data_IF_340774850816
#
_entry.id   IF_340774850816
#
_cell.length_a   1.000
_cell.length_b   1.000
_cell.length_c   1.000
_cell.angle_alpha   90.00
_cell.angle_beta   90.00
_cell.angle_gamma   90.00
#
_symmetry.space_group_name_H-M   'P 1'
#
loop_
_entity.id
_entity.type
_entity.pdbx_description
1 polymer ?
#
# COMPACT_ATOMS: atom_id res chain seq x y z
N UNK A 1 34.79 9.21 -6.09
CA UNK A 1 34.86 9.74 -4.57
C UNK A 1 33.21 9.21 -4.46
N UNK A 2 33.30 8.17 -3.87
CA UNK A 2 31.70 7.40 -3.13
C UNK A 2 31.88 7.88 -1.56
N UNK A 3 30.68 8.26 -2.15
CA UNK A 3 29.61 8.26 -0.75
C UNK A 3 28.60 7.32 -0.68
N UNK A 4 28.88 6.50 0.50
CA UNK A 4 28.13 5.57 0.76
C UNK A 4 27.10 6.39 1.94
N UNK A 5 25.87 5.92 1.01
CA UNK A 5 24.69 6.75 1.76
C UNK A 5 24.48 5.34 2.02
N UNK A 6 24.63 4.83 3.58
CA UNK A 6 23.89 3.96 4.22
C UNK A 6 22.84 5.21 4.65
N UNK A 7 21.76 4.93 4.33
CA UNK A 7 20.38 5.48 4.70
C UNK A 7 20.43 3.95 5.33
N UNK A 8 20.18 3.95 6.62
CA UNK A 8 19.61 3.18 7.25
C UNK A 8 18.03 3.39 7.21
N UNK A 9 17.70 2.38 6.54
CA UNK A 9 16.24 2.22 6.31
C UNK A 9 15.79 0.46 7.42
N UNK A 10 15.96 1.59 8.80
CA UNK A 10 15.30 0.43 9.80
C UNK A 10 14.25 1.84 9.94
N UNK A 11 13.25 0.78 9.50
CA UNK A 11 11.97 1.58 9.31
C UNK A 11 10.71 0.89 8.48
N UNK A 12 10.41 0.09 8.25
CA UNK A 12 9.99 -1.49 8.08
C UNK A 12 9.99 -2.86 8.20
N UNK A 13 10.14 -3.05 9.75
CA UNK A 13 10.35 -4.23 10.36
C UNK A 13 9.92 -4.99 9.16
N UNK A 14 10.52 -6.33 8.62
CA UNK A 14 10.85 -7.32 7.38
C UNK A 14 9.95 -8.10 8.68
N UNK A 15 8.69 -8.11 8.75
CA UNK A 15 7.63 -9.23 9.37
C UNK A 15 7.93 -10.37 8.81
N UNK A 16 7.74 -11.47 9.84
CA UNK A 16 8.49 -12.74 9.41
C UNK A 16 7.56 -13.42 7.92
N UNK A 17 7.93 -13.80 7.14
CA UNK A 17 7.73 -14.05 5.97
C UNK A 17 6.21 -15.45 6.18
N UNK A 18 4.79 -14.40 5.45
CA UNK A 18 4.09 -15.46 5.63
C UNK A 18 2.86 -14.59 5.25
N UNK A 19 3.21 -13.20 4.98
CA UNK A 19 1.86 -12.32 5.48
C UNK A 19 2.01 -11.35 4.00
N UNK A 20 0.90 -11.44 2.64
CA UNK A 20 1.07 -10.37 2.04
C UNK A 20 0.83 -9.49 1.98
N UNK A 21 1.64 -8.07 1.78
CA UNK A 21 1.62 -6.69 1.72
C UNK A 21 0.76 -6.17 0.47
N UNK A 22 -0.37 -5.31 1.05
CA UNK A 22 -1.08 -4.45 0.30
C UNK A 22 -1.01 -2.93 1.29
N UNK A 23 0.54 -2.44 0.99
CA UNK A 23 0.63 -1.45 1.03
C UNK A 23 0.35 -0.59 0.40
N UNK A 24 -0.43 0.39 -0.09
CA UNK A 24 -0.55 1.64 -0.90
C UNK A 24 0.53 2.65 -0.99
N UNK A 25 1.72 2.40 -1.37
CA UNK A 25 2.50 3.17 -1.55
C UNK A 25 3.39 3.87 -3.08
N UNK A 26 3.68 4.75 -3.26
CA UNK A 26 3.80 5.95 -4.34
C UNK A 26 5.71 5.25 -4.39
N UNK A 27 6.22 5.34 -5.45
CA UNK A 27 7.76 5.38 -5.69
C UNK A 27 7.63 6.26 -7.20
N UNK A 28 8.52 6.59 -7.27
CA UNK A 28 9.43 7.19 -8.60
C UNK A 28 10.24 6.23 -9.11
N UNK A 29 10.05 5.49 -9.90
CA UNK A 29 10.69 4.76 -10.59
C UNK A 29 11.64 5.16 -11.77
N UNK A 30 12.86 5.06 -11.68
CA UNK A 30 13.81 4.75 -13.68
C UNK A 30 15.17 4.62 -13.60
N UNK A 31 14.98 4.15 -14.98
CA UNK A 31 15.75 2.91 -15.83
C UNK A 31 17.17 3.86 -16.60
N UNK A 32 17.94 3.87 -16.36
CA UNK A 32 19.10 4.65 -17.36
C UNK A 32 20.18 3.41 -17.92
N UNK A 33 19.83 2.65 -18.21
CA UNK A 33 21.05 1.20 -18.90
C UNK A 33 20.70 0.89 -19.99
N UNK A 34 19.81 0.58 -20.33
CA UNK A 34 18.84 -0.11 -22.20
C UNK A 34 18.96 1.36 -22.84
N UNK A 35 19.04 0.97 -23.76
CA UNK A 35 19.06 2.44 -24.81
C UNK A 35 17.44 2.63 -25.16
N UNK A 36 16.77 1.71 -24.93
CA UNK A 36 15.47 1.91 -24.57
C UNK A 36 14.61 3.11 -23.58
N UNK A 37 16.07 3.38 -22.18
CA UNK A 37 15.33 4.04 -21.03
C UNK A 37 15.38 5.26 -21.37
N UNK A 38 14.45 6.03 -21.00
CA UNK A 38 14.42 7.61 -21.30
C UNK A 38 14.91 8.60 -20.18
N UNK A 39 15.51 7.42 -19.01
CA UNK A 39 16.11 8.29 -17.82
C UNK A 39 15.44 9.30 -17.47
N UNK A 40 13.73 9.61 -17.18
CA UNK A 40 12.78 10.40 -16.97
C UNK A 40 12.48 9.06 -15.63
N UNK A 41 12.12 9.74 -14.44
CA UNK A 41 11.41 9.19 -13.37
C UNK A 41 10.23 8.98 -13.98
N UNK A 42 8.98 8.01 -13.52
CA UNK A 42 7.84 7.76 -13.85
C UNK A 42 7.37 6.94 -12.14
N UNK A 43 6.41 8.20 -11.78
CA UNK A 43 5.19 7.89 -10.80
C UNK A 43 4.39 6.25 -10.57
N UNK A 44 4.95 5.38 -9.70
CA UNK A 44 4.41 3.96 -9.39
C UNK A 44 3.42 4.01 -7.78
N UNK A 45 2.48 3.30 -8.56
CA UNK A 45 1.56 2.54 -7.36
C UNK A 45 1.63 1.36 -7.37
N UNK A 46 2.46 1.17 -6.04
CA UNK A 46 3.09 -0.79 -5.38
C UNK A 46 1.60 -0.54 -4.61
N UNK A 47 1.24 -1.79 -5.17
CA UNK A 47 0.20 -2.53 -4.82
C UNK A 47 0.24 -4.23 -4.45
N UNK A 48 0.96 -4.55 -4.23
CA UNK A 48 1.60 -6.04 -4.10
C UNK A 48 2.86 -6.16 -3.28
N UNK A 49 2.86 -7.67 -3.04
CA UNK A 49 3.72 -8.06 -2.64
C UNK A 49 4.29 -9.27 -3.28
N UNK A 50 5.64 -9.57 -3.73
CA UNK A 50 6.26 -10.65 -4.78
C UNK A 50 6.78 -11.75 -3.39
N UNK A 51 6.06 -12.41 -2.92
CA UNK A 51 6.50 -13.67 -2.14
C UNK A 51 7.62 -14.52 -3.01
N UNK A 52 7.86 -14.64 -4.17
CA UNK A 52 9.34 -15.34 -4.77
C UNK A 52 10.23 -14.33 -5.62
N UNK A 53 10.53 -13.18 -5.16
CA UNK A 53 11.20 -12.43 -5.54
C UNK A 53 12.63 -12.43 -4.65
N UNK A 54 13.64 -12.54 -5.04
CA UNK A 54 14.68 -13.16 -3.85
C UNK A 54 14.81 -12.21 -2.89
N UNK A 55 15.31 -12.61 -1.88
CA UNK A 55 15.03 -11.79 -0.79
C UNK A 55 17.18 -11.06 -0.43
N UNK A 56 17.37 -10.95 -1.47
CA UNK A 56 18.74 -10.73 -1.60
C UNK A 56 18.76 -9.47 -2.06
N UNK A 57 18.14 -9.02 -2.75
CA UNK A 57 17.66 -7.58 -3.58
C UNK A 57 16.16 -7.43 -3.53
N UNK A 58 16.38 -5.81 -3.56
CA UNK A 58 15.09 -5.26 -3.93
C UNK A 58 14.31 -5.31 -5.06
N UNK A 59 13.49 -6.32 -5.42
CA UNK A 59 13.53 -6.49 -6.73
C UNK A 59 11.64 -5.68 -7.11
N UNK A 60 11.25 -5.27 -7.93
CA UNK A 60 9.87 -4.39 -8.35
C UNK A 60 9.57 -5.64 -9.38
N UNK A 61 8.03 -5.88 -9.22
CA UNK A 61 7.88 -6.81 -10.21
C UNK A 61 6.51 -5.83 -10.64
N UNK A 62 7.06 -5.33 -11.70
CA UNK A 62 5.88 -3.91 -12.20
C UNK A 62 5.29 -4.67 -13.73
N UNK A 63 3.98 -4.27 -13.38
CA UNK A 63 2.99 -3.92 -14.68
C UNK A 63 3.82 -3.94 -15.16
N UNK A 64 3.30 -4.32 -16.97
CA UNK A 64 4.18 -3.95 -18.52
C UNK A 64 3.67 -2.51 -18.89
N UNK A 65 2.44 -2.05 -18.54
CA UNK A 65 2.15 -0.81 -18.57
C UNK A 65 3.45 0.28 -17.72
N UNK A 66 3.40 0.13 -16.19
CA UNK A 66 4.92 0.79 -15.64
C UNK A 66 5.62 0.67 -16.29
N UNK A 67 6.31 -0.41 -16.18
CA UNK A 67 7.58 -1.02 -16.74
C UNK A 67 7.65 0.00 -18.04
N UNK A 68 7.02 -0.54 -19.60
CA UNK A 68 7.08 0.34 -20.49
C UNK A 68 6.94 1.84 -20.35
N UNK A 69 6.66 2.60 -19.50
CA UNK A 69 6.42 3.86 -19.41
C UNK A 69 7.69 4.61 -18.96
N UNK A 70 8.41 4.03 -18.47
CA UNK A 70 10.07 4.19 -18.38
C UNK A 70 11.01 4.51 -19.54
N UNK A 71 10.00 3.80 -20.82
CA UNK A 71 10.87 3.57 -21.76
C UNK A 71 10.81 5.32 -22.92
N UNK A 72 11.64 5.45 -23.45
CA UNK A 72 11.55 6.43 -24.56
C UNK A 72 10.01 6.28 -25.40
N UNK A 73 10.08 7.31 -26.27
CA UNK A 73 8.49 7.05 -26.65
C UNK A 73 8.71 5.96 -28.23
N UNK A 74 8.01 5.52 -28.46
CA UNK A 74 8.10 4.60 -28.98
C UNK A 74 8.23 2.94 -29.18
N UNK A 75 9.15 3.15 -27.69
CA UNK A 75 10.59 2.16 -27.41
C UNK A 75 9.92 1.25 -26.05
N UNK A 76 8.65 1.29 -25.50
CA UNK A 76 8.05 0.28 -24.40
C UNK A 76 8.55 -0.90 -24.79
N UNK A 77 7.57 -2.16 -26.00
CA UNK A 77 8.04 -3.10 -26.19
C UNK A 77 9.50 -3.95 -26.10
N UNK A 78 10.53 -2.37 -26.64
CA UNK A 78 11.98 -2.85 -26.69
C UNK A 78 12.01 -2.70 -25.15
N UNK A 79 11.95 -1.92 -24.12
CA UNK A 79 12.03 -2.30 -23.10
C UNK A 79 11.73 -3.36 -22.43
N UNK A 80 10.49 -3.19 -21.93
CA UNK A 80 9.40 -4.80 -21.69
C UNK A 80 10.34 -6.06 -22.21
N UNK A 81 10.74 -6.35 -23.68
CA UNK A 81 11.48 -7.43 -24.16
C UNK A 81 12.98 -7.54 -23.30
N UNK A 82 13.29 -6.61 -22.30
CA UNK A 82 14.79 -6.99 -21.66
C UNK A 82 14.25 -7.92 -20.50
N UNK A 83 13.20 -7.79 -20.03
CA UNK A 83 12.57 -8.67 -18.73
C UNK A 83 12.93 -8.07 -17.97
N UNK A 84 14.44 -8.28 -17.35
CA UNK A 84 14.92 -7.63 -15.79
C UNK A 84 15.92 -6.61 -16.04
N UNK A 85 15.31 -5.05 -15.55
CA UNK A 85 16.35 -4.06 -15.78
C UNK A 85 16.48 -3.45 -14.35
N UNK A 86 17.90 -2.85 -14.47
CA UNK A 86 18.40 -1.82 -12.83
C UNK A 86 17.56 -0.59 -12.77
N UNK A 87 17.09 -0.23 -12.19
CA UNK A 87 15.94 1.21 -11.66
C UNK A 87 16.69 1.46 -10.26
N UNK A 88 16.80 2.83 -10.76
CA UNK A 88 16.76 3.87 -9.84
C UNK A 88 15.16 4.05 -8.90
N UNK A 89 14.75 4.06 -7.73
CA UNK A 89 14.10 4.16 -7.05
C UNK A 89 13.72 5.13 -5.92
N UNK A 90 12.72 5.70 -5.50
CA UNK A 90 12.59 6.68 -4.38
C UNK A 90 11.13 6.69 -3.98
N UNK A 91 10.99 6.41 -2.77
CA UNK A 91 9.23 6.59 -2.45
C UNK A 91 8.88 7.86 -2.50
N UNK A 92 7.55 7.99 -2.40
CA UNK A 92 7.11 9.46 -2.59
C UNK A 92 5.81 9.35 -1.92
N UNK A 93 5.45 10.59 -1.70
CA UNK A 93 4.27 11.00 -0.70
C UNK A 93 2.96 10.08 -2.28
N UNK A 94 1.57 9.44 -1.57
CA UNK A 94 0.65 9.36 -2.50
C UNK A 94 -0.47 10.47 -2.44
N UNK A 95 -0.52 10.38 -3.98
CA UNK A 95 -2.03 11.62 -4.02
C UNK A 95 -2.73 11.03 -5.22
N UNK A 96 -3.67 11.10 -4.78
CA UNK A 96 -4.85 10.36 -5.44
C UNK A 96 -5.81 11.63 -5.91
N UNK A 97 -5.57 12.74 -6.67
CA UNK A 97 -6.07 13.73 -7.10
C UNK A 97 -8.07 13.88 -7.24
N UNK A 98 -8.14 14.48 -6.35
CA UNK A 98 -9.86 14.52 -7.03
C UNK A 98 -10.81 12.67 -6.73
N UNK A 99 -9.96 12.20 -5.98
CA UNK A 99 -10.51 10.64 -4.74
C UNK A 99 -10.22 10.80 -3.48
N UNK A 100 -11.92 10.03 -3.05
CA UNK A 100 -12.30 10.82 -1.66
C UNK A 100 -11.24 9.17 -1.10
N UNK A 101 -11.06 9.00 -0.11
CA UNK A 101 -10.45 8.32 0.75
C UNK A 101 -11.93 7.19 0.82
N UNK A 102 -11.53 5.89 0.63
CA UNK A 102 -13.08 4.69 0.30
C UNK A 102 -12.63 3.78 1.86
N UNK A 103 -13.77 3.45 2.63
CA UNK A 103 -13.96 2.51 3.48
C UNK A 103 -14.51 1.21 2.67
N UNK A 104 -13.26 -0.05 2.32
CA UNK A 104 -14.00 -1.23 1.77
C UNK A 104 -14.26 -2.30 3.17
N UNK A 105 -15.42 -2.58 3.36
CA UNK A 105 -16.11 -3.40 4.62
C UNK A 105 -15.61 -4.65 3.87
N UNK A 106 -14.99 -5.57 4.93
CA UNK A 106 -14.39 -6.96 4.70
C UNK A 106 -16.01 -7.85 4.47
N UNK A 107 -16.01 -8.79 3.84
CA UNK A 107 -17.05 -9.96 3.59
C UNK A 107 -17.60 -10.35 4.67
N UNK A 108 -16.25 -10.89 5.55
CA UNK A 108 -16.59 -11.52 6.93
C UNK A 108 -16.72 -10.78 8.00
N UNK A 109 -16.78 -9.58 7.75
CA UNK A 109 -17.36 -8.14 8.71
C UNK A 109 -18.73 -8.74 9.55
N UNK A 110 -19.14 -8.42 10.71
CA UNK A 110 -20.59 -8.88 11.37
C UNK A 110 -20.77 -8.22 12.83
N UNK A 111 -21.65 -8.33 13.62
CA UNK A 111 -22.05 -7.91 14.65
C UNK A 111 -20.81 -7.50 15.72
N UNK A 112 -20.26 -8.85 16.09
CA UNK A 112 -18.77 -9.11 16.64
C UNK A 112 -17.68 -8.67 16.37
N UNK A 113 -17.01 -8.50 14.82
CA UNK A 113 -15.96 -8.47 13.76
C UNK A 113 -16.21 -7.83 13.09
N UNK A 114 -15.30 -6.30 13.01
CA UNK A 114 -15.18 -5.44 11.88
C UNK A 114 -14.35 -5.63 11.34
N UNK A 115 -14.48 -5.60 9.89
CA UNK A 115 -12.59 -5.15 9.32
C UNK A 115 -12.79 -4.41 8.08
N UNK A 116 -12.31 -3.70 7.39
CA UNK A 116 -12.19 -2.97 6.41
C UNK A 116 -10.59 -2.36 5.61
N UNK A 117 -10.74 -2.36 4.19
CA UNK A 117 -9.59 -1.97 4.07
C UNK A 117 -9.71 -0.11 3.17
N UNK A 118 -8.61 0.42 3.92
CA UNK A 118 -8.58 1.76 3.55
C UNK A 118 -8.04 2.04 2.47
N UNK A 119 -8.59 2.61 1.61
CA UNK A 119 -8.34 3.23 0.10
C UNK A 119 -8.24 4.41 -0.28
N UNK A 120 -7.03 5.01 -1.14
CA UNK A 120 -6.96 5.98 -2.07
C UNK A 120 -6.44 7.27 -0.53
N UNK A 121 -5.54 6.93 0.26
CA UNK A 121 -5.38 7.68 1.20
C UNK A 121 -3.86 8.52 0.81
N UNK A 122 -4.04 9.63 1.07
CA UNK A 122 -2.89 10.65 0.65
C UNK A 122 -1.67 10.59 1.82
N UNK A 123 -0.69 11.08 1.28
CA UNK A 123 0.87 11.18 2.07
C UNK A 123 1.23 9.79 2.05
N UNK A 124 1.96 10.20 3.29
CA UNK A 124 2.74 8.67 4.11
C UNK A 124 2.22 7.58 4.36
N UNK A 125 0.47 7.59 4.16
CA UNK A 125 0.10 6.33 4.80
C UNK A 125 -0.38 6.13 6.28
N UNK A 126 -1.37 5.30 6.52
CA UNK A 126 -2.06 5.08 7.89
C UNK A 126 -0.91 4.88 8.88
N UNK A 127 -0.84 5.64 9.83
CA UNK A 127 -0.14 5.22 11.51
C UNK A 127 -0.99 4.58 12.90
N UNK A 128 -2.59 5.11 12.44
CA UNK A 128 -3.65 4.31 13.36
C UNK A 128 -4.75 4.21 12.82
N UNK A 129 -5.61 3.25 13.71
CA UNK A 129 -7.34 3.29 12.90
C UNK A 129 -8.39 3.01 14.08
N UNK A 130 -9.05 3.95 14.56
CA UNK A 130 -10.19 3.69 15.45
C UNK A 130 -11.48 3.54 14.96
N UNK A 131 -12.06 3.03 15.53
CA UNK A 131 -14.02 2.94 15.26
C UNK A 131 -14.03 2.96 16.56
N UNK A 132 -15.59 4.09 16.18
CA UNK A 132 -16.28 4.37 17.33
C UNK A 132 -18.04 4.43 16.86
N UNK A 133 -18.70 3.91 17.57
CA UNK A 133 -20.55 3.65 17.51
C UNK A 133 -20.64 5.15 17.66
N UNK A 134 -21.85 5.41 17.12
CA UNK A 134 -22.36 6.94 17.17
C UNK A 134 -22.93 7.24 18.45
N UNK A 135 -23.26 5.88 19.05
CA UNK A 135 -23.97 5.80 20.77
C UNK A 135 -22.91 5.74 21.74
N UNK A 136 -21.27 5.71 21.41
CA UNK A 136 -20.50 5.90 22.09
C UNK A 136 -19.74 6.69 22.51
N UNK A 137 -19.29 7.31 23.22
CA UNK A 137 -18.27 8.02 23.31
C UNK A 137 -16.47 7.71 23.14
N UNK A 138 -16.75 5.99 23.23
CA UNK A 138 -15.15 5.60 23.12
C UNK A 138 -14.67 5.23 22.10
N UNK A 139 -13.68 5.40 21.97
CA UNK A 139 -12.59 5.11 20.40
C UNK A 139 -12.23 3.15 20.57
N UNK A 140 -12.56 2.55 19.96
CA UNK A 140 -12.01 1.40 19.73
C UNK A 140 -10.81 1.11 18.63
N UNK A 141 -9.33 1.03 19.26
CA UNK A 141 -8.28 0.67 18.33
C UNK A 141 -8.60 -0.22 17.14
N UNK A 142 -8.42 -0.35 15.99
CA UNK A 142 -7.98 -0.90 15.15
C UNK A 142 -6.73 -1.63 15.45
N UNK A 143 -6.34 -2.93 14.73
CA UNK A 143 -5.33 -3.67 14.68
C UNK A 143 -4.91 -3.89 12.90
N UNK A 144 -3.89 -3.41 12.80
CA UNK A 144 -3.98 -3.53 11.33
C UNK A 144 -3.63 -5.31 10.75
N UNK A 145 -4.25 -6.02 9.97
CA UNK A 145 -4.20 -6.98 9.64
C UNK A 145 -3.85 -7.70 8.38
N UNK A 146 -4.48 -7.57 7.32
CA UNK A 146 -2.95 -8.12 6.09
C UNK A 146 -3.00 -6.49 5.09
N UNK A 147 -2.20 -5.90 4.76
CA UNK A 147 -1.97 -4.85 3.86
C UNK A 147 -3.00 -3.79 4.21
N UNK A 148 -3.89 -2.95 3.51
CA UNK A 148 -4.37 -1.80 4.50
C UNK A 148 -5.60 -1.56 4.41
N UNK A 149 -6.17 -3.43 5.37
CA UNK A 149 -6.96 -3.99 6.29
C UNK A 149 -6.57 -3.68 7.49
N UNK A 150 -8.05 -3.09 8.24
CA UNK A 150 -8.01 -2.87 9.86
C UNK A 150 -9.19 -3.60 10.25
N UNK A 151 -8.93 -4.11 11.36
CA UNK A 151 -9.78 -5.15 11.85
C UNK A 151 -9.69 -4.50 13.91
N UNK A 152 -11.40 -5.17 14.31
CA UNK A 152 -11.32 -4.88 15.53
C UNK A 152 -12.68 -5.87 16.24
N UNK A 153 -12.22 -6.47 16.93
CA UNK A 153 -13.23 -7.25 17.85
C UNK A 153 -13.93 -6.72 18.31
N UNK A 154 -15.10 -6.75 17.87
CA UNK A 154 -16.71 -6.21 19.27
C UNK A 154 -16.99 -6.89 20.21
N UNK A 155 -16.33 -6.82 20.97
CA UNK A 155 -16.32 -7.42 22.34
C UNK A 155 -18.16 -6.87 22.42
N UNK A 156 -19.48 -7.88 22.50
CA UNK A 156 -20.68 -7.92 23.19
C UNK A 156 -20.79 -7.56 24.20
N UNK A 157 -20.88 -5.55 23.90
CA UNK A 157 -21.04 -5.91 25.11
C UNK A 157 -23.19 -5.61 25.65
N UNK A 158 -23.62 -5.95 26.25
CA UNK A 158 -25.14 -6.52 26.78
C UNK A 158 -25.57 -4.88 26.63
N UNK A 159 -25.23 -3.60 26.13
CA UNK A 159 -26.08 -2.51 26.26
C UNK A 159 -26.73 -1.75 24.94
N UNK A 160 -26.91 -2.46 23.64
CA UNK A 160 -27.79 -2.44 22.82
C UNK A 160 -28.75 -2.67 23.52
N UNK A 161 -29.63 -2.51 24.57
CA UNK A 161 -31.03 -2.10 24.95
C UNK A 161 -31.41 -1.04 23.81
N UNK A 162 -32.58 -1.63 22.74
CA UNK A 162 -33.39 -0.70 21.91
C UNK A 162 -34.38 0.21 22.67
N UNK A 163 -34.08 1.47 22.28
CA UNK A 163 -34.65 2.57 22.51
C UNK A 163 -35.41 2.27 21.48
N UNK A 164 -36.57 1.96 21.71
CA UNK A 164 -37.82 1.83 20.39
C UNK A 164 -38.58 3.22 21.48
N UNK A 165 -38.17 4.02 20.97
CA UNK A 165 -39.21 5.37 21.37
C UNK A 165 -40.91 4.97 20.56
N UNK A 166 -41.19 4.41 21.29
CA UNK A 166 -42.83 4.43 20.32
C UNK A 166 -43.53 5.50 22.09
N UNK A 167 -44.39 6.78 21.18
CA UNK A 167 -45.66 7.53 21.75
C UNK A 167 -44.80 8.80 22.51
#
# INVERSE_FOLDING_TARGET
MCQNLRHNLTGLPAEPVGMGILLVLEATVKCTTTEACSGKPVTVVITDECPGCDSQSILFDLSGTSFGTMATSGAANQLRNVGIEQIQYRRVDCNFHGVSVAFRVDPGSNANYFATAIQYENGDGVGGVELKADSSSAWNPMQQSWGAVWKVDLIYHPTCSHHSQLG
#
